data_IF_319369590806
#
_entry.id   IF_319369590806
#
_cell.length_a   1.000
_cell.length_b   1.000
_cell.length_c   1.000
_cell.angle_alpha   90.00
_cell.angle_beta   90.00
_cell.angle_gamma   90.00
#
_symmetry.space_group_name_H-M   'P 1'
#
loop_
_entity.id
_entity.type
_entity.pdbx_description
1 polymer ?
#
# COMPACT_ATOMS: atom_id res chain seq x y z
N UNK A 1 -19.15 1.05 28.85
CA UNK A 1 -20.23 1.02 27.50
C UNK A 1 -19.57 -0.15 26.71
N UNK A 2 -18.39 -0.28 26.54
CA UNK A 2 -17.94 -1.86 25.80
C UNK A 2 -18.60 -3.19 26.76
N UNK A 3 -18.31 -3.11 27.50
CA UNK A 3 -18.09 -3.92 28.98
C UNK A 3 -19.46 -4.85 28.91
N UNK A 4 -20.61 -4.11 28.98
CA UNK A 4 -22.00 -4.13 28.92
C UNK A 4 -22.34 -4.68 27.55
N UNK A 5 -21.72 -4.14 26.68
CA UNK A 5 -22.41 -4.75 25.58
C UNK A 5 -21.71 -6.35 25.01
N UNK A 6 -20.75 -6.17 25.43
CA UNK A 6 -20.35 -7.72 25.59
C UNK A 6 -20.60 -8.66 26.02
N UNK A 7 -21.38 -8.51 27.46
CA UNK A 7 -21.99 -9.58 27.75
C UNK A 7 -23.25 -9.72 26.81
N UNK A 8 -23.24 -9.43 26.42
CA UNK A 8 -24.98 -9.92 25.26
C UNK A 8 -24.33 -10.01 23.76
N UNK A 9 -23.37 -10.28 23.59
CA UNK A 9 -22.84 -10.50 22.38
C UNK A 9 -22.43 -12.54 22.32
N UNK A 10 -21.90 -12.96 21.35
CA UNK A 10 -21.49 -14.08 21.24
C UNK A 10 -20.24 -15.03 22.06
N UNK A 11 -20.11 -15.25 22.49
CA UNK A 11 -19.28 -16.06 23.47
C UNK A 11 -17.76 -15.94 23.08
N UNK A 12 -17.28 -16.50 22.15
CA UNK A 12 -16.22 -16.78 21.27
C UNK A 12 -15.79 -15.40 20.48
N UNK A 13 -16.54 -14.16 20.22
CA UNK A 13 -15.99 -13.19 19.83
C UNK A 13 -16.34 -12.34 21.36
N UNK A 14 -16.76 -12.12 22.14
CA UNK A 14 -16.60 -11.44 23.20
C UNK A 14 -15.26 -11.98 23.86
N UNK A 15 -14.83 -12.94 24.00
CA UNK A 15 -13.35 -13.06 24.63
C UNK A 15 -12.62 -13.29 23.71
N UNK A 16 -12.39 -12.97 22.47
CA UNK A 16 -11.72 -12.77 21.26
C UNK A 16 -11.44 -10.78 22.02
N UNK A 17 -12.06 -10.66 21.65
CA UNK A 17 -12.30 -8.70 22.13
C UNK A 17 -11.82 -8.41 23.24
N UNK A 18 -12.28 -8.87 24.60
CA UNK A 18 -11.48 -8.98 25.64
C UNK A 18 -10.18 -9.51 26.27
N UNK A 19 -9.66 -10.10 25.10
CA UNK A 19 -8.30 -10.45 25.10
C UNK A 19 -7.48 -9.53 24.63
N UNK A 20 -8.28 -8.85 23.73
CA UNK A 20 -7.45 -8.05 22.90
C UNK A 20 -7.36 -6.53 23.49
N UNK A 21 -8.52 -6.02 24.09
CA UNK A 21 -8.71 -5.31 25.44
C UNK A 21 -7.50 -5.45 26.99
N UNK A 22 -7.38 -6.79 26.91
CA UNK A 22 -6.17 -6.74 28.22
C UNK A 22 -4.72 -6.84 27.48
N UNK A 23 -4.43 -6.22 26.27
CA UNK A 23 -3.19 -6.16 25.72
C UNK A 23 -2.32 -7.91 25.13
N UNK A 24 -3.58 -8.63 25.32
CA UNK A 24 -3.28 -10.09 24.61
C UNK A 24 -3.09 -9.84 23.18
N UNK A 25 -2.94 -10.67 22.47
CA UNK A 25 -2.35 -11.07 21.23
C UNK A 25 -3.62 -12.23 21.03
N UNK A 26 -4.67 -12.11 19.89
CA UNK A 26 -5.75 -13.02 19.26
C UNK A 26 -5.50 -14.20 18.50
N UNK A 27 -5.86 -15.02 18.18
CA UNK A 27 -5.02 -16.00 17.59
C UNK A 27 -5.86 -15.61 16.09
N UNK A 28 -5.56 -17.06 15.06
CA UNK A 28 -6.07 -16.54 13.58
C UNK A 28 -7.96 -17.11 13.91
N UNK A 29 -7.89 -17.81 14.74
CA UNK A 29 -9.51 -18.50 15.03
C UNK A 29 -10.42 -17.40 15.18
N UNK A 30 -10.20 -16.92 16.65
CA UNK A 30 -10.28 -15.62 16.73
C UNK A 30 -11.06 -14.57 15.90
N UNK A 31 -9.66 -14.18 14.90
CA UNK A 31 -9.86 -13.36 13.72
C UNK A 31 -10.75 -13.60 12.80
N UNK A 32 -11.34 -14.98 12.34
CA UNK A 32 -12.10 -15.59 11.32
C UNK A 32 -13.18 -15.23 12.12
N UNK A 33 -13.60 -15.56 13.57
CA UNK A 33 -15.12 -15.09 13.69
C UNK A 33 -15.26 -13.65 14.08
N UNK A 34 -14.04 -13.19 14.04
CA UNK A 34 -14.41 -11.28 14.06
C UNK A 34 -14.60 -11.15 12.55
N UNK A 35 -14.30 -11.58 11.54
CA UNK A 35 -14.33 -11.26 10.38
C UNK A 35 -15.95 -11.92 9.66
N UNK A 36 -16.59 -12.82 10.10
CA UNK A 36 -17.50 -13.57 10.14
C UNK A 36 -18.71 -13.05 10.72
N UNK A 37 -18.20 -11.86 11.82
CA UNK A 37 -19.24 -11.38 12.68
C UNK A 37 -20.13 -10.42 11.73
N UNK A 38 -21.29 -10.36 12.18
CA UNK A 38 -22.54 -8.89 11.78
C UNK A 38 -23.03 -8.13 12.52
N UNK A 39 -24.50 -8.10 12.59
CA UNK A 39 -24.97 -7.26 13.68
C UNK A 39 -24.31 -6.63 14.45
N UNK A 40 -24.97 -6.92 16.23
CA UNK A 40 -24.00 -6.52 17.09
C UNK A 40 -22.13 -6.68 17.46
N UNK A 41 -22.04 -7.66 16.80
CA UNK A 41 -20.70 -8.73 16.85
C UNK A 41 -19.66 -7.68 16.25
N UNK A 42 -19.91 -7.33 15.03
CA UNK A 42 -19.01 -6.19 13.86
C UNK A 42 -18.86 -4.65 14.64
N UNK A 43 -20.57 -4.03 14.97
CA UNK A 43 -20.41 -2.95 15.69
C UNK A 43 -19.18 -3.01 17.03
N UNK A 44 -19.29 -4.27 17.97
CA UNK A 44 -18.54 -4.19 18.86
C UNK A 44 -16.91 -4.42 18.87
N UNK A 45 -16.39 -5.32 17.43
CA UNK A 45 -15.08 -5.31 16.69
C UNK A 45 -14.89 -4.27 16.54
N UNK A 46 -15.75 -3.30 15.68
CA UNK A 46 -15.28 -1.69 15.48
C UNK A 46 -14.89 -0.76 16.40
N UNK A 47 -15.64 -0.87 17.48
CA UNK A 47 -15.49 -0.07 18.59
C UNK A 47 -14.34 -0.43 19.33
N UNK A 48 -14.32 -1.67 19.41
CA UNK A 48 -12.72 -2.79 20.42
C UNK A 48 -11.40 -1.74 19.34
N UNK A 49 -11.93 -2.04 18.10
CA UNK A 49 -11.09 -1.45 17.12
C UNK A 49 -10.11 0.06 17.87
N UNK A 50 -11.59 1.01 17.41
CA UNK A 50 -11.46 2.18 18.05
C UNK A 50 -10.79 2.97 19.13
N UNK A 51 -11.10 2.03 20.18
CA UNK A 51 -10.32 1.84 21.89
C UNK A 51 -8.79 1.81 21.93
N UNK A 52 -8.82 0.60 21.14
CA UNK A 52 -7.30 0.38 20.84
C UNK A 52 -6.29 0.52 20.19
N UNK A 53 -7.18 1.63 19.01
CA UNK A 53 -6.08 2.55 18.42
C UNK A 53 -6.46 4.05 19.10
N UNK A 54 -6.91 4.20 20.08
CA UNK A 54 -6.91 5.24 20.73
C UNK A 54 -6.13 5.33 22.11
N UNK A 55 -5.96 3.83 22.38
CA UNK A 55 -4.69 3.40 23.21
C UNK A 55 -3.70 3.57 22.79
N UNK A 56 -3.15 3.38 21.61
CA UNK A 56 -1.52 3.27 21.20
C UNK A 56 -1.68 4.45 20.64
N UNK A 57 -2.11 4.83 19.97
CA UNK A 57 -1.21 5.97 19.02
C UNK A 57 -2.07 7.40 19.22
N UNK A 58 -3.05 7.06 20.21
CA UNK A 58 -3.94 8.67 20.39
C UNK A 58 -4.63 9.22 19.33
N UNK A 59 -4.89 10.35 18.96
CA UNK A 59 -6.15 11.16 18.63
C UNK A 59 -5.59 11.75 17.05
N UNK A 60 -4.17 11.32 17.02
CA UNK A 60 -3.62 11.93 15.50
C UNK A 60 -3.63 11.07 14.60
N UNK A 61 -3.88 11.50 13.29
CA UNK A 61 -3.93 11.13 12.30
C UNK A 61 -3.03 11.66 10.95
N UNK A 62 -2.03 10.42 10.66
CA UNK A 62 -1.30 10.73 10.30
C UNK A 62 -1.76 10.70 8.33
N UNK A 63 -0.53 11.87 7.80
CA UNK A 63 -0.36 11.78 6.04
C UNK A 63 0.54 12.10 5.75
N UNK A 64 1.10 11.69 4.78
CA UNK A 64 2.34 11.91 4.01
C UNK A 64 2.48 12.90 2.54
N UNK A 65 2.51 13.96 2.33
CA UNK A 65 2.91 14.73 0.79
C UNK A 65 3.32 13.41 0.06
N UNK A 66 3.43 13.09 -0.99
CA UNK A 66 3.98 11.99 -1.92
C UNK A 66 3.70 11.97 -3.63
N UNK A 67 4.40 11.41 -4.11
CA UNK A 67 4.10 11.21 -5.62
C UNK A 67 4.49 10.38 -5.92
N UNK A 68 3.54 9.38 -6.54
CA UNK A 68 3.59 8.10 -7.20
C UNK A 68 4.34 8.42 -9.06
N UNK A 69 5.33 7.25 -9.28
CA UNK A 69 6.24 7.44 -10.28
C UNK A 69 6.48 5.99 -10.60
N UNK A 70 5.37 5.10 -11.18
CA UNK A 70 5.12 4.24 -12.28
C UNK A 70 6.04 4.24 -13.38
N UNK A 71 7.51 4.16 -13.54
CA UNK A 71 8.30 4.28 -14.62
C UNK A 71 7.85 2.95 -15.38
N UNK A 72 7.16 2.27 -15.90
CA UNK A 72 6.92 1.24 -16.72
C UNK A 72 5.44 0.02 -16.07
N UNK A 73 4.90 -0.11 -17.43
CA UNK A 73 3.58 -0.51 -16.94
C UNK A 73 3.97 -2.15 -17.69
N UNK A 74 4.96 -2.11 -18.77
CA UNK A 74 5.43 -3.62 -19.31
C UNK A 74 6.39 -4.69 -18.22
N UNK A 75 4.62 -5.11 -17.81
CA UNK A 75 5.71 -6.79 -17.52
C UNK A 75 5.61 -8.09 -17.92
N UNK A 76 6.39 -8.92 -17.67
CA UNK A 76 6.49 -10.31 -18.42
C UNK A 76 5.30 -11.58 -16.81
N UNK A 77 4.93 -10.53 -16.08
CA UNK A 77 4.45 -11.37 -15.18
C UNK A 77 2.39 -10.83 -15.73
N UNK A 78 1.76 -11.91 -15.69
CA UNK A 78 0.20 -12.24 -15.98
C UNK A 78 -0.71 -12.35 -14.88
N UNK A 79 -0.59 -11.38 -13.82
CA UNK A 79 -1.67 -10.98 -12.54
C UNK A 79 -2.95 -11.11 -13.00
N UNK A 80 -3.82 -12.09 -12.98
CA UNK A 80 -5.27 -11.73 -13.22
C UNK A 80 -5.83 -11.18 -12.38
N UNK A 81 -5.38 -10.30 -11.44
CA UNK A 81 -5.47 -9.23 -10.55
C UNK A 81 -5.46 -7.59 -11.64
N UNK A 82 -4.13 -7.61 -12.00
CA UNK A 82 -3.61 -6.56 -12.61
C UNK A 82 -4.08 -6.08 -13.86
N UNK A 83 -4.70 -4.82 -13.69
CA UNK A 83 -5.07 -4.17 -15.25
C UNK A 83 -4.19 -2.59 -15.59
N UNK A 84 -2.80 -2.88 -14.37
CA UNK A 84 -1.80 -1.86 -14.84
C UNK A 84 -1.14 -2.43 -16.01
N UNK A 85 -0.56 -3.90 -15.65
CA UNK A 85 0.25 -4.45 -16.29
C UNK A 85 0.12 -4.34 -17.99
N UNK A 86 0.92 -4.16 -19.19
CA UNK A 86 1.35 -4.65 -20.48
C UNK A 86 1.91 -5.67 -20.95
N UNK A 87 1.59 -6.37 -22.06
CA UNK A 87 2.62 -7.38 -22.99
C UNK A 87 3.41 -6.50 -23.23
N UNK A 88 5.11 -6.86 -23.34
CA UNK A 88 5.66 -5.83 -24.29
C UNK A 88 5.12 -5.62 -25.32
N UNK A 89 4.55 -6.23 -26.35
CA UNK A 89 4.30 -6.35 -27.68
C UNK A 89 2.85 -5.18 -28.11
N UNK A 90 2.31 -4.56 -26.59
CA UNK A 90 0.93 -3.74 -26.23
C UNK A 90 1.48 -2.77 -26.75
N UNK A 91 1.02 -1.27 -27.39
CA UNK A 91 0.84 0.04 -27.95
C UNK A 91 0.83 0.87 -26.91
N UNK A 92 0.06 0.14 -25.55
CA UNK A 92 -0.05 0.99 -24.36
C UNK A 92 1.13 0.61 -23.45
N UNK A 93 1.86 -0.25 -23.60
CA UNK A 93 3.32 0.03 -23.18
C UNK A 93 3.98 1.03 -23.18
N UNK A 94 4.65 1.52 -21.78
CA UNK A 94 5.53 2.96 -22.13
C UNK A 94 6.84 2.37 -20.80
N UNK A 95 7.28 3.19 -20.98
CA UNK A 95 9.07 3.26 -20.49
C UNK A 95 9.61 4.49 -19.83
N UNK A 96 9.66 4.96 -18.87
CA UNK A 96 10.07 6.18 -18.61
C UNK A 96 11.46 6.67 -18.76
N UNK A 97 12.06 7.46 -18.94
CA UNK A 97 14.02 7.45 -19.20
C UNK A 97 14.25 8.09 -17.45
N UNK A 98 15.26 7.95 -16.87
CA UNK A 98 15.27 8.20 -15.59
C UNK A 98 15.57 9.43 -15.30
N UNK A 99 15.62 10.40 -16.50
CA UNK A 99 15.60 11.41 -16.24
C UNK A 99 14.21 12.37 -16.33
N UNK A 100 13.42 11.31 -16.82
CA UNK A 100 11.92 11.67 -16.69
C UNK A 100 11.12 11.28 -15.27
N UNK A 101 12.00 10.45 -14.45
CA UNK A 101 11.35 10.18 -12.91
C UNK A 101 12.53 10.94 -12.38
N UNK A 102 13.27 11.82 -12.72
CA UNK A 102 14.17 12.54 -11.98
C UNK A 102 13.09 14.19 -11.79
N UNK A 103 13.41 14.55 -13.07
CA UNK A 103 12.50 16.00 -13.55
C UNK A 103 10.99 15.14 -12.65
N UNK A 104 10.12 14.29 -12.63
CA UNK A 104 8.81 13.92 -11.90
C UNK A 104 9.18 13.98 -9.99
N UNK A 105 10.03 13.68 -9.81
CA UNK A 105 10.42 13.64 -8.72
C UNK A 105 10.69 15.34 -8.15
N UNK A 106 11.75 16.06 -8.45
CA UNK A 106 11.60 17.59 -8.42
C UNK A 106 10.39 18.86 -8.45
N UNK A 107 9.82 17.98 -9.36
CA UNK A 107 8.00 18.57 -9.40
C UNK A 107 7.67 18.23 -7.90
N UNK A 108 7.50 16.77 -7.48
CA UNK A 108 6.43 16.68 -6.38
C UNK A 108 7.41 17.51 -5.19
N UNK A 109 8.91 17.38 -4.70
CA UNK A 109 9.65 18.22 -3.86
C UNK A 109 9.11 19.58 -3.89
N UNK A 110 9.06 20.22 -4.68
CA UNK A 110 9.03 21.51 -5.10
C UNK A 110 7.32 22.32 -4.44
N UNK A 111 6.53 20.77 -4.41
CA UNK A 111 5.18 21.09 -4.12
C UNK A 111 5.25 20.76 -2.70
N UNK A 112 5.94 20.54 -2.06
CA UNK A 112 5.93 19.91 -0.56
C UNK A 112 6.25 18.17 -0.44
N UNK A 113 6.27 17.58 -1.59
CA UNK A 113 6.47 16.02 -1.17
C UNK A 113 7.80 15.95 -0.67
N UNK A 114 7.71 14.75 0.80
CA UNK A 114 8.69 14.41 1.64
C UNK A 114 9.14 12.50 0.60
N UNK A 115 8.45 11.99 0.23
CA UNK A 115 8.46 11.30 -0.52
C UNK A 115 8.34 11.13 -1.62
N UNK A 116 9.36 10.01 -2.72
CA UNK A 116 8.53 9.24 -4.18
C UNK A 116 8.26 7.53 -3.91
N UNK A 117 7.00 7.65 -4.12
CA UNK A 117 6.65 6.14 -4.36
C UNK A 117 7.12 5.19 -6.15
N UNK A 118 8.50 5.08 -5.81
CA UNK A 118 8.84 4.36 -7.27
C UNK A 118 8.82 2.58 -7.64
N UNK A 119 7.62 2.72 -8.55
CA UNK A 119 7.54 1.45 -8.74
C UNK A 119 7.38 0.88 -9.97
N UNK A 120 7.03 -0.37 -10.73
CA UNK A 120 7.24 -0.81 -12.00
C UNK A 120 6.52 -1.94 -12.23
N UNK A 121 5.95 -2.46 -13.71
CA UNK A 121 6.35 -3.59 -14.54
C UNK A 121 7.32 -4.42 -14.30
N UNK A 122 7.54 -5.49 -14.91
CA UNK A 122 9.13 -6.37 -14.95
C UNK A 122 9.24 -5.99 -16.31
N UNK A 123 9.76 -5.32 -17.54
CA UNK A 123 10.16 -5.38 -18.83
C UNK A 123 11.19 -6.49 -18.58
N UNK A 124 11.18 -7.17 -20.27
CA UNK A 124 11.75 -8.50 -20.63
C UNK A 124 13.45 -7.77 -20.70
N UNK A 125 13.92 -8.59 -19.96
CA UNK A 125 15.71 -8.20 -20.23
C UNK A 125 15.96 -6.54 -19.77
N UNK A 126 15.18 -6.04 -19.02
CA UNK A 126 15.37 -5.14 -18.33
C UNK A 126 17.25 -5.34 -17.60
N UNK A 127 17.84 -3.86 -17.92
CA UNK A 127 19.46 -4.20 -16.97
C UNK A 127 18.84 -4.40 -15.49
N UNK A 128 19.44 -5.30 -14.93
CA UNK A 128 19.40 -5.40 -13.24
C UNK A 128 19.85 -4.15 -12.35
N UNK A 129 20.88 -3.46 -13.19
CA UNK A 129 21.37 -2.11 -12.23
C UNK A 129 20.61 -0.96 -12.19
N UNK A 130 19.23 -1.27 -13.55
CA UNK A 130 18.47 0.30 -13.25
C UNK A 130 17.62 0.92 -11.92
N UNK A 131 17.49 -0.18 -11.25
CA UNK A 131 16.53 0.41 -10.13
C UNK A 131 17.65 0.99 -9.35
N UNK A 132 18.68 0.81 -9.21
CA UNK A 132 19.98 1.12 -8.33
C UNK A 132 20.45 2.30 -9.16
N UNK A 133 20.27 2.75 -9.93
CA UNK A 133 20.78 3.66 -10.81
C UNK A 133 19.63 4.74 -10.77
N UNK A 134 18.37 4.34 -10.93
CA UNK A 134 17.25 5.51 -10.64
C UNK A 134 17.18 6.48 -9.26
N UNK A 135 17.99 5.47 -7.68
CA UNK A 135 17.74 6.02 -7.06
C UNK A 135 19.04 6.74 -6.81
N UNK A 136 20.17 6.59 -7.24
CA UNK A 136 21.23 7.19 -7.26
C UNK A 136 20.92 8.61 -8.21
N UNK A 137 20.20 8.64 -9.33
CA UNK A 137 19.94 9.57 -10.13
C UNK A 137 19.03 10.90 -9.43
N UNK A 138 17.87 9.79 -8.47
CA UNK A 138 17.35 10.87 -7.90
C UNK A 138 18.34 11.60 -6.51
N UNK A 139 18.80 10.89 -6.24
CA UNK A 139 19.24 11.22 -4.49
C UNK A 139 20.45 12.53 -4.68
N UNK A 140 21.26 12.59 -6.32
CA UNK A 140 22.02 13.16 -6.67
C UNK A 140 21.52 14.49 -7.02
N UNK A 141 19.95 14.82 -7.23
CA UNK A 141 19.25 15.93 -7.74
C UNK A 141 18.33 16.59 -6.42
N UNK A 142 17.75 15.39 -5.37
CA UNK A 142 17.61 15.23 -4.33
C UNK A 142 17.62 14.76 -3.03
N UNK A 143 18.39 15.07 -2.45
CA UNK A 143 19.60 14.29 -1.31
C UNK A 143 18.48 13.98 0.04
N UNK A 144 17.82 14.70 0.38
CA UNK A 144 16.99 14.66 1.21
C UNK A 144 15.32 13.96 0.90
N UNK A 145 14.95 13.76 -0.52
CA UNK A 145 13.60 13.11 -0.45
C UNK A 145 13.92 12.05 -0.48
N UNK A 146 12.31 10.81 0.37
CA UNK A 146 12.90 9.79 0.89
C UNK A 146 12.56 8.86 -0.44
N UNK A 147 13.06 7.62 -0.83
CA UNK A 147 12.47 6.59 -1.76
C UNK A 147 11.93 5.90 -1.43
N UNK A 148 10.68 5.62 -1.29
CA UNK A 148 9.73 4.50 -0.92
C UNK A 148 9.72 3.62 -2.00
N UNK A 149 10.66 2.38 -2.84
CA UNK A 149 11.12 2.28 -3.59
C UNK A 149 10.75 0.68 -3.94
N UNK A 150 10.02 0.04 -5.04
CA UNK A 150 10.84 -1.35 -5.11
C UNK A 150 9.71 -2.31 -4.60
N UNK A 151 8.86 -3.06 -5.02
CA UNK A 151 8.38 -3.91 -4.53
C UNK A 151 9.00 -5.25 -4.32
N UNK A 152 9.08 -6.18 -3.32
CA UNK A 152 9.67 -7.72 -3.09
C UNK A 152 10.56 -7.88 -4.30
N UNK A 153 8.94 -8.27 -5.36
CA UNK A 153 9.26 -9.09 -7.03
C UNK A 153 10.24 -8.15 -7.21
N UNK A 154 9.99 -6.71 -7.37
CA UNK A 154 11.34 -5.98 -8.44
C UNK A 154 12.32 -6.00 -8.10
N UNK A 155 12.95 -6.06 -6.49
CA UNK A 155 14.02 -6.31 -6.17
C UNK A 155 14.73 -7.49 -6.26
N UNK A 156 13.58 -8.68 -6.49
CA UNK A 156 13.74 -10.02 -6.32
C UNK A 156 14.27 -10.21 -8.30
N UNK A 157 13.72 -9.49 -8.95
CA UNK A 157 14.02 -9.37 -10.03
C UNK A 157 15.01 -8.39 -10.54
N UNK A 158 15.83 -7.39 -10.04
CA UNK A 158 16.89 -6.47 -10.16
C UNK A 158 18.05 -7.66 -9.84
N UNK A 159 18.15 -8.26 -8.82
CA UNK A 159 19.06 -9.03 -8.21
C UNK A 159 19.05 -10.44 -9.16
N UNK A 160 18.52 -11.05 -10.13
CA UNK A 160 18.17 -11.90 -10.78
C UNK A 160 19.02 -11.66 -12.21
N UNK A 161 18.60 -10.39 -12.28
CA UNK A 161 18.85 -9.46 -13.85
C UNK A 161 20.37 -9.10 -13.45
N UNK A 162 20.97 -8.91 -12.53
CA UNK A 162 22.31 -8.21 -12.24
C UNK A 162 23.28 -9.54 -11.68
N UNK A 163 22.95 -10.95 -11.63
CA UNK A 163 23.68 -11.84 -11.42
C UNK A 163 23.85 -11.63 -9.03
N UNK A 164 23.07 -10.93 -8.97
CA UNK A 164 23.77 -10.58 -7.33
C UNK A 164 22.95 -11.06 -6.33
N UNK A 165 23.71 -11.71 -5.41
CA UNK A 165 23.33 -12.37 -4.55
C UNK A 165 22.41 -11.39 -3.66
N UNK A 166 20.79 -11.46 -3.15
CA UNK A 166 19.38 -10.66 -2.66
C UNK A 166 20.37 -9.99 -1.47
N UNK A 167 21.24 -10.29 -0.32
CA UNK A 167 21.86 -9.26 0.45
C UNK A 167 22.48 -8.25 -0.05
N UNK A 168 23.33 -8.54 -1.07
CA UNK A 168 24.39 -7.77 -1.73
C UNK A 168 23.37 -6.54 -2.69
N UNK A 169 22.35 -6.93 -3.44
CA UNK A 169 21.06 -6.20 -4.07
C UNK A 169 20.97 -5.50 -3.46
N UNK A 170 20.13 -5.80 -2.01
CA UNK A 170 19.39 -5.30 -1.04
C UNK A 170 20.67 -3.94 -0.32
N UNK A 171 21.31 -4.48 -0.31
CA UNK A 171 23.32 -3.20 0.09
C UNK A 171 23.08 -2.33 -0.45
N UNK A 172 23.30 -2.60 -1.92
CA UNK A 172 23.37 -1.73 -3.25
C UNK A 172 22.37 -0.39 -3.15
N UNK A 173 21.24 -0.99 -3.18
CA UNK A 173 19.90 -0.26 -3.14
C UNK A 173 20.00 0.76 -2.04
N UNK A 174 20.12 0.16 -0.91
CA UNK A 174 20.42 1.28 0.03
C UNK A 174 21.69 2.22 0.51
N UNK A 175 22.59 1.97 -0.27
CA UNK A 175 23.95 2.65 -0.52
C UNK A 175 23.21 3.65 -1.80
N UNK A 176 22.94 3.01 -2.91
CA UNK A 176 22.36 4.03 -3.84
C UNK A 176 20.81 5.14 -2.99
N UNK A 177 20.72 4.99 -1.89
CA UNK A 177 19.78 5.55 -0.92
C UNK A 177 17.96 5.34 -1.44
N UNK A 178 18.13 4.02 -1.47
CA UNK A 178 16.65 3.73 -0.92
C UNK A 178 16.37 3.97 0.45
N UNK A 179 14.76 4.42 0.91
CA UNK A 179 14.87 5.01 2.26
C UNK A 179 14.02 3.57 2.78
N UNK A 180 13.14 2.93 2.29
CA UNK A 180 12.00 1.90 2.66
C UNK A 180 11.62 1.36 1.31
N UNK A 181 11.20 -0.11 1.27
CA UNK A 181 10.69 -0.82 0.38
C UNK A 181 8.94 -1.08 0.35
N UNK A 182 8.06 -1.08 -0.45
CA UNK A 182 6.88 -1.17 -1.02
C UNK A 182 6.33 -2.28 0.24
N UNK A 183 5.69 -3.02 0.73
CA UNK A 183 5.19 -3.97 0.88
C UNK A 183 4.29 -4.62 0.01
N UNK A 184 4.57 -4.45 -1.09
CA UNK A 184 3.03 -4.76 -2.38
C UNK A 184 3.98 -5.94 -2.78
N UNK A 185 3.23 -6.71 -3.51
CA UNK A 185 3.30 -8.10 -4.14
C UNK A 185 2.92 -8.89 -3.31
N UNK A 186 2.78 -8.69 -1.94
CA UNK A 186 2.20 -9.85 -0.93
C UNK A 186 0.47 -10.41 -1.34
N UNK A 187 -0.23 -9.11 -1.64
CA UNK A 187 -1.83 -10.12 -2.04
C UNK A 187 -2.54 -10.60 -0.81
N UNK A 188 -2.51 -11.95 -0.94
CA UNK A 188 -2.81 -12.97 0.24
C UNK A 188 -1.70 -14.02 0.30
N UNK A 189 -0.59 -13.70 1.08
CA UNK A 189 0.43 -14.79 1.70
C UNK A 189 0.05 -15.75 1.64
N UNK A 190 -1.05 -17.02 0.76
CA UNK A 190 -0.86 -18.22 0.64
C UNK A 190 -0.66 -18.61 -0.41
N UNK A 191 0.18 -19.33 -0.37
CA UNK A 191 0.50 -20.40 -1.88
C UNK A 191 -0.08 -20.54 -3.03
N UNK A 192 -1.09 -21.29 -2.39
CA UNK A 192 -2.30 -21.89 -3.46
C UNK A 192 -3.13 -21.29 -3.64
N UNK A 193 -3.56 -20.42 -3.24
CA UNK A 193 -4.37 -19.26 -3.45
C UNK A 193 -3.57 -18.25 -4.61
N UNK A 194 -2.57 -18.37 -4.46
CA UNK A 194 -1.16 -16.92 -5.51
C UNK A 194 -1.08 -17.52 -6.45
N UNK A 195 -1.03 -19.10 -6.58
CA UNK A 195 -1.16 -19.97 -7.56
C UNK A 195 -2.09 -20.23 -8.82
N UNK A 196 -3.26 -19.43 -8.40
CA UNK A 196 -4.36 -18.96 -8.97
C UNK A 196 -4.65 -17.96 -9.67
N UNK A 197 -4.63 -16.92 -8.67
CA UNK A 197 -4.64 -14.99 -9.09
C UNK A 197 -3.32 -14.57 -9.09
N UNK A 198 -2.28 -15.27 -9.37
CA UNK A 198 -1.07 -14.63 -9.90
C UNK A 198 0.06 -15.97 -10.53
N UNK A 199 -0.09 -16.31 -11.61
CA UNK A 199 0.75 -17.42 -11.65
C UNK A 199 2.23 -17.18 -12.01
N UNK A 200 3.11 -17.70 -11.34
CA UNK A 200 4.86 -17.04 -11.76
C UNK A 200 5.20 -15.78 -10.99
N UNK A 201 4.20 -15.13 -9.81
CA UNK A 201 5.03 -14.12 -8.95
C UNK A 201 5.78 -14.80 -8.03
N UNK A 202 6.44 -13.81 -7.27
CA UNK A 202 7.25 -14.18 -6.43
C UNK A 202 6.72 -15.25 -5.05
N UNK A 203 7.34 -16.01 -4.99
CA UNK A 203 6.71 -16.88 -3.88
C UNK A 203 6.39 -16.70 -3.08
N UNK A 204 5.56 -17.31 -1.77
CA UNK A 204 5.82 -16.57 -0.43
C UNK A 204 6.68 -16.51 0.24
N UNK A 205 7.49 -17.50 0.46
CA UNK A 205 8.74 -17.61 0.74
C UNK A 205 9.29 -16.64 0.63
N UNK A 206 10.11 -16.73 -0.77
CA UNK A 206 10.85 -15.60 -1.84
C UNK A 206 10.20 -14.39 -0.92
N UNK A 207 9.35 -13.93 -1.28
CA UNK A 207 8.30 -12.20 -0.61
C UNK A 207 9.01 -12.27 1.35
N UNK A 208 8.89 -13.64 1.65
CA UNK A 208 9.03 -13.68 3.58
C UNK A 208 10.65 -13.15 3.18
N UNK A 209 11.45 -13.72 2.69
CA UNK A 209 12.95 -13.65 2.81
C UNK A 209 13.17 -12.27 2.23
N UNK A 210 12.95 -11.51 1.52
CA UNK A 210 13.37 -10.30 0.77
C UNK A 210 13.06 -9.74 1.79
N UNK A 211 12.03 -9.95 2.84
CA UNK A 211 11.41 -8.65 3.43
C UNK A 211 12.11 -8.75 4.71
N UNK A 212 12.41 -9.95 5.19
CA UNK A 212 13.46 -10.36 6.38
C UNK A 212 14.94 -9.94 5.92
N UNK A 213 15.57 -9.56 4.69
CA UNK A 213 17.08 -9.25 4.84
C UNK A 213 16.73 -7.78 4.50
N UNK A 214 15.36 -7.25 3.93
CA UNK A 214 15.55 -6.27 4.06
C UNK A 214 15.56 -4.96 5.15
N UNK A 215 14.95 -5.63 6.28
CA UNK A 215 15.10 -5.64 7.72
C UNK A 215 16.19 -5.54 8.80
N UNK A 216 16.50 -6.66 7.65
CA UNK A 216 18.16 -6.92 8.72
C UNK A 216 18.89 -6.15 8.67
N UNK A 217 19.05 -5.53 7.23
CA UNK A 217 19.67 -4.74 6.59
C UNK A 217 19.45 -2.98 7.36
N UNK A 218 18.45 -2.71 7.87
CA UNK A 218 17.46 -2.08 8.04
C UNK A 218 17.21 -0.78 7.20
N UNK A 219 16.21 -1.43 6.36
CA UNK A 219 15.71 -0.76 5.65
C UNK A 219 14.30 -1.71 5.79
N UNK A 220 13.68 -0.64 6.33
CA UNK A 220 11.89 -0.64 6.75
C UNK A 220 11.14 -0.97 5.55
N UNK A 221 10.16 -1.29 5.63
CA UNK A 221 9.12 -1.43 4.23
C UNK A 221 7.65 -1.79 5.13
N UNK A 222 6.92 -1.05 3.96
CA UNK A 222 5.24 -1.19 4.73
C UNK A 222 4.84 -3.13 3.98
N UNK A 223 3.76 -2.87 4.18
CA UNK A 223 3.31 -4.68 4.27
C UNK A 223 1.43 -4.35 3.88
N UNK A 224 0.95 -4.98 2.98
CA UNK A 224 -0.03 -4.57 2.15
C UNK A 224 -0.59 -6.00 2.18
N UNK A 225 -1.96 -5.87 2.12
CA UNK A 225 -3.24 -6.94 2.19
C UNK A 225 -3.76 -6.57 0.70
N UNK A 226 -4.37 -7.36 -0.04
CA UNK A 226 -5.14 -7.57 -1.23
C UNK A 226 -6.43 -8.12 -0.93
N UNK A 227 -7.47 -7.62 -0.54
CA UNK A 227 -8.81 -8.88 -0.17
C UNK A 227 -10.06 -8.12 -1.13
N UNK A 228 -11.06 -8.79 -0.87
CA UNK A 228 -12.56 -8.81 -1.61
C UNK A 228 -12.27 -9.48 -3.19
N UNK A 229 -11.52 -10.51 -2.88
CA UNK A 229 -11.52 -11.22 -4.24
C UNK A 229 -12.06 -12.93 -4.35
N UNK A 230 -11.30 -13.79 -4.20
CA UNK A 230 -11.74 -15.07 -3.89
C UNK A 230 -11.33 -15.61 -2.50
N UNK A 231 -10.61 -14.85 -1.87
CA UNK A 231 -10.15 -15.13 -0.37
C UNK A 231 -11.26 -15.98 0.58
N UNK A 232 -10.37 -16.13 1.79
CA UNK A 232 -11.46 -16.47 2.93
C UNK A 232 -11.03 -15.63 4.21
N UNK A 233 -11.76 -15.57 4.90
CA UNK A 233 -11.68 -14.99 6.59
C UNK A 233 -10.92 -16.05 6.82
N UNK A 234 -10.36 -16.88 6.70
CA UNK A 234 -9.12 -18.01 7.41
C UNK A 234 -7.69 -16.87 6.38
N UNK A 235 -7.92 -17.06 4.72
CA UNK A 235 -6.72 -16.74 4.67
C UNK A 235 -6.04 -14.94 4.89
N UNK A 236 -7.35 -14.65 5.39
CA UNK A 236 -6.96 -12.66 5.82
C UNK A 236 -6.28 -13.21 7.10
N UNK A 237 -7.12 -13.92 8.21
CA UNK A 237 -6.60 -14.28 9.69
C UNK A 237 -4.94 -14.54 9.44
N UNK A 238 -4.38 -15.76 8.56
CA UNK A 238 -3.33 -15.99 8.11
C UNK A 238 -2.45 -14.93 7.85
N UNK A 239 -2.75 -14.55 6.49
CA UNK A 239 -2.01 -13.42 6.04
C UNK A 239 -1.58 -12.04 7.22
N UNK A 240 -2.76 -12.10 8.12
CA UNK A 240 -2.30 -10.93 8.87
C UNK A 240 -1.20 -11.21 10.02
N UNK A 241 -1.44 -12.84 10.61
CA UNK A 241 -0.46 -13.36 11.66
C UNK A 241 0.78 -13.61 10.97
N UNK A 242 0.94 -13.88 10.19
CA UNK A 242 2.64 -14.03 9.39
C UNK A 242 3.00 -12.30 9.28
N UNK A 243 2.42 -11.78 8.91
CA UNK A 243 3.27 -10.28 9.08
C UNK A 243 3.16 -9.45 10.31
N UNK A 244 2.36 -10.30 11.23
CA UNK A 244 2.50 -10.06 13.29
C UNK A 244 3.91 -11.08 13.44
N UNK A 245 4.00 -12.20 13.15
CA UNK A 245 5.37 -12.76 13.41
C UNK A 245 6.33 -12.03 12.70
N UNK A 246 6.55 -11.78 11.44
CA UNK A 246 7.59 -11.37 11.09
C UNK A 246 8.02 -10.15 12.17
N UNK A 247 6.91 -9.21 12.21
CA UNK A 247 7.36 -7.69 12.87
C UNK A 247 7.33 -7.99 14.04
N UNK A 248 7.49 -9.26 15.23
CA UNK A 248 7.76 -9.33 16.56
C UNK A 248 9.12 -9.99 15.74
N UNK A 249 9.51 -10.67 15.01
CA UNK A 249 11.35 -11.22 14.61
C UNK A 249 11.96 -9.84 14.50
N UNK A 250 11.45 -9.03 13.52
CA UNK A 250 12.04 -7.96 12.77
C UNK A 250 12.04 -6.71 13.20
N UNK A 251 10.83 -6.45 13.70
CA UNK A 251 10.28 -5.07 13.89
C UNK A 251 10.57 -3.72 12.92
N UNK A 252 10.73 -4.37 11.52
CA UNK A 252 10.88 -3.79 10.11
C UNK A 252 9.48 -2.98 9.65
N UNK A 253 8.62 -3.76 9.64
CA UNK A 253 7.50 -2.79 8.99
C UNK A 253 6.91 -1.46 9.47
N UNK A 254 6.60 -0.49 8.63
CA UNK A 254 6.07 0.49 9.26
C UNK A 254 4.75 0.79 9.47
N UNK A 255 4.14 -0.09 8.53
CA UNK A 255 2.62 0.07 8.46
C UNK A 255 1.66 -0.86 7.93
N UNK A 256 0.34 -1.26 8.18
CA UNK A 256 -0.35 -2.13 7.28
C UNK A 256 -1.39 -1.18 6.52
N UNK A 257 -1.58 -1.72 5.08
CA UNK A 257 -2.23 -1.15 3.90
C UNK A 257 -3.03 -1.73 3.54
N UNK A 258 -4.35 -2.14 3.83
CA UNK A 258 -5.90 -2.79 3.43
C UNK A 258 -5.82 -2.17 2.12
N UNK A 259 -5.90 -3.08 0.69
CA UNK A 259 -6.46 -2.65 -0.20
C UNK A 259 -7.54 -3.47 -0.58
N UNK A 260 -8.50 -2.88 -0.95
CA UNK A 260 -9.47 -3.52 -1.55
C UNK A 260 -9.61 -4.05 -2.95
N UNK A 261 -9.98 -5.21 -3.69
CA UNK A 261 -9.76 -5.40 -4.85
C UNK A 261 -10.66 -4.67 -5.65
N UNK A 262 -10.28 -3.95 -6.83
CA UNK A 262 -11.03 -3.14 -7.39
C UNK A 262 -11.16 -3.85 -9.20
N UNK A 263 -12.46 -4.47 -9.38
CA UNK A 263 -12.96 -5.34 -10.46
C UNK A 263 -13.13 -5.12 -11.92
N UNK A 264 -12.77 -3.90 -11.82
CA UNK A 264 -13.69 -3.21 -13.09
C UNK A 264 -12.88 -3.59 -14.65
N UNK A 265 -11.59 -3.40 -14.01
CA UNK A 265 -10.78 -3.93 -15.62
C UNK A 265 -9.87 -5.00 -14.88
N UNK A 266 -9.67 -6.03 -14.18
CA UNK A 266 -8.74 -6.46 -13.58
C UNK A 266 -9.08 -7.92 -14.50
N UNK A 267 -8.60 -8.74 -15.19
CA UNK A 267 -8.23 -9.78 -16.39
C UNK A 267 -9.35 -11.03 -15.49
N UNK A 268 -9.36 -11.53 -14.28
CA UNK A 268 -9.58 -12.39 -13.56
C UNK A 268 -11.51 -11.94 -13.68
N UNK A 269 -11.45 -11.21 -13.78
CA UNK A 269 -12.92 -10.37 -13.57
C UNK A 269 -13.77 -10.50 -14.93
N UNK A 270 -12.81 -9.39 -15.65
CA UNK A 270 -13.40 -9.15 -17.06
C UNK A 270 -13.53 -10.18 -17.95
N UNK A 271 -12.49 -11.31 -17.99
CA UNK A 271 -12.61 -12.23 -18.69
C UNK A 271 -12.79 -13.91 -18.30
N UNK A 272 -13.09 -13.20 -16.98
CA UNK A 272 -13.67 -15.23 -15.75
C UNK A 272 -12.48 -15.47 -16.12
N UNK A 273 -11.35 -15.27 -16.10
CA UNK A 273 -10.18 -16.72 -16.32
C UNK A 273 -10.29 -17.37 -15.23
N UNK A 274 -10.50 -17.19 -13.77
CA UNK A 274 -10.65 -17.41 -12.50
C UNK A 274 -11.99 -17.68 -11.84
N UNK A 275 -12.54 -19.00 -11.54
CA UNK A 275 -13.45 -19.04 -10.93
C UNK A 275 -13.86 -18.34 -9.51
N UNK A 276 -15.18 -17.87 -9.47
CA UNK A 276 -15.73 -17.40 -8.41
C UNK A 276 -15.26 -15.94 -7.68
N UNK A 277 -14.25 -15.53 -8.69
CA UNK A 277 -14.04 -13.81 -8.59
C UNK A 277 -15.15 -13.25 -7.81
N UNK A 278 -14.74 -12.25 -6.78
CA UNK A 278 -15.87 -11.60 -6.20
C UNK A 278 -15.47 -10.04 -6.87
N UNK A 279 -16.82 -8.94 -7.27
CA UNK A 279 -16.43 -7.99 -7.46
C UNK A 279 -16.03 -6.96 -6.47
N UNK A 280 -14.78 -7.59 -5.60
CA UNK A 280 -14.71 -6.72 -4.66
C UNK A 280 -15.50 -6.74 -3.16
N UNK A 281 -14.41 -5.92 -2.31
CA UNK A 281 -14.86 -5.99 -0.90
C UNK A 281 -16.52 -5.03 -0.48
N UNK A 282 -17.54 -5.42 0.00
CA UNK A 282 -18.71 -5.23 0.17
C UNK A 282 -18.50 -3.72 1.95
N UNK A 283 -19.14 -2.28 2.06
CA UNK A 283 -18.22 -1.53 2.71
C UNK A 283 -18.47 -2.31 4.39
N UNK A 284 -19.06 -3.45 4.70
CA UNK A 284 -19.14 -3.84 5.90
C UNK A 284 -17.07 -5.09 5.95
N UNK A 285 -16.81 -5.41 5.23
CA UNK A 285 -16.09 -6.28 4.99
C UNK A 285 -14.86 -5.08 4.90
N UNK A 286 -14.63 -4.10 4.52
CA UNK A 286 -14.21 -3.38 4.43
C UNK A 286 -13.81 -2.39 5.93
N UNK A 287 -15.03 -2.75 6.56
CA UNK A 287 -14.58 -1.41 7.92
C UNK A 287 -14.27 -3.39 8.95
N UNK A 288 -14.69 -4.35 8.61
CA UNK A 288 -14.01 -5.48 9.44
C UNK A 288 -12.74 -5.68 8.82
N UNK A 289 -11.97 -5.37 8.06
CA UNK A 289 -10.68 -5.52 7.67
C UNK A 289 -9.60 -4.22 8.21
N UNK A 290 -10.40 -3.37 8.54
CA UNK A 290 -9.56 -2.28 9.04
C UNK A 290 -9.38 -2.88 10.82
N UNK A 291 -10.74 -3.20 11.59
CA UNK A 291 -11.11 -3.12 13.00
C UNK A 291 -10.27 -4.52 13.28
N UNK A 292 -10.20 -5.47 12.17
CA UNK A 292 -9.62 -6.42 12.75
C UNK A 292 -8.00 -6.80 12.33
N UNK A 293 -7.45 -5.84 11.51
CA UNK A 293 -6.50 -5.72 11.39
C UNK A 293 -5.81 -4.87 12.71
N UNK A 294 -6.40 -4.28 13.42
CA UNK A 294 -6.28 -3.46 14.39
C UNK A 294 -6.03 -4.03 15.26
N UNK A 295 -7.14 -5.46 15.58
CA UNK A 295 -6.94 -5.66 16.97
C UNK A 295 -6.00 -7.00 16.51
N UNK A 296 -5.67 -7.40 15.60
CA UNK A 296 -4.46 -8.38 15.43
C UNK A 296 -3.05 -7.91 15.47
N UNK A 297 -3.06 -6.55 15.22
CA UNK A 297 -1.79 -5.87 15.01
C UNK A 297 -1.62 -4.89 16.18
N UNK A 298 -2.51 -4.66 17.24
CA UNK A 298 -2.21 -3.69 18.01
C UNK A 298 -1.05 -3.08 18.66
N UNK A 299 -0.08 -4.55 19.39
CA UNK A 299 0.43 -4.52 20.13
C UNK A 299 2.25 -4.39 19.30
N UNK A 300 1.89 -4.37 17.90
CA UNK A 300 3.37 -4.82 17.27
C UNK A 300 3.60 -3.83 15.65
N UNK A 301 2.23 -3.52 15.52
CA UNK A 301 2.35 -2.43 14.39
C UNK A 301 1.25 -1.85 14.29
N UNK A 302 1.34 -0.42 15.02
CA UNK A 302 0.16 0.35 15.37
C UNK A 302 -0.32 1.04 14.22
N UNK A 303 0.27 1.11 13.30
CA UNK A 303 0.07 2.06 12.12
C UNK A 303 -0.79 1.23 11.18
N UNK A 304 -1.99 2.06 10.96
CA UNK A 304 -2.95 1.03 9.74
C UNK A 304 -3.79 2.20 8.71
N UNK A 305 -3.10 2.49 7.66
CA UNK A 305 -3.41 3.09 6.12
C UNK A 305 -4.63 3.06 6.15
N UNK A 306 -5.85 3.93 5.65
CA UNK A 306 -6.64 3.96 4.96
C UNK A 306 -6.07 4.04 3.39
N UNK A 307 -6.82 3.31 2.51
CA UNK A 307 -6.54 3.67 1.22
C UNK A 307 -7.58 4.26 0.12
N UNK A 308 -7.50 5.75 0.39
CA UNK A 308 -8.77 6.64 0.01
C UNK A 308 -9.00 6.24 -1.48
N UNK A 309 -7.86 6.20 -2.47
CA UNK A 309 -8.19 5.89 -4.06
C UNK A 309 -8.74 4.58 -3.83
N UNK A 310 -9.26 3.75 -3.09
CA UNK A 310 -10.53 2.65 -3.29
C UNK A 310 -11.43 2.75 -2.44
N UNK A 311 -11.37 3.51 -1.48
CA UNK A 311 -12.47 3.57 -0.85
C UNK A 311 -13.20 4.98 -1.15
N UNK A 312 -12.44 5.85 -1.28
CA UNK A 312 -12.94 7.01 -1.63
C UNK A 312 -12.97 7.85 0.21
N UNK A 313 -13.45 9.28 -0.02
CA UNK A 313 -13.19 9.92 0.97
C UNK A 313 -14.09 10.07 2.27
N UNK A 314 -15.51 9.70 1.89
CA UNK A 314 -16.44 9.42 3.01
C UNK A 314 -16.49 8.02 3.57
N UNK A 315 -16.06 6.80 3.20
CA UNK A 315 -15.09 5.51 3.76
C UNK A 315 -14.18 5.62 4.45
N UNK A 316 -12.98 6.16 4.13
CA UNK A 316 -11.78 6.48 4.78
C UNK A 316 -12.24 7.52 6.05
N UNK A 317 -13.16 8.35 6.13
CA UNK A 317 -13.54 8.93 6.98
C UNK A 317 -13.89 8.49 8.25
N UNK A 318 -14.98 7.29 7.67
CA UNK A 318 -15.57 5.95 8.42
C UNK A 318 -14.60 5.38 9.37
N UNK A 319 -13.11 4.79 8.18
CA UNK A 319 -12.57 3.91 9.38
C UNK A 319 -11.74 4.35 10.06
N UNK A 320 -11.52 5.68 10.39
CA UNK A 320 -10.80 6.19 11.25
C UNK A 320 -11.62 5.82 12.69
N UNK A 321 -13.01 5.35 12.80
CA UNK A 321 -13.70 4.97 13.51
C UNK A 321 -13.28 3.39 13.97
N UNK A 322 -12.57 3.10 12.84
CA UNK A 322 -12.38 1.33 12.76
C UNK A 322 -11.19 0.75 12.93
N UNK A 323 -10.46 1.57 13.53
CA UNK A 323 -8.85 1.64 13.93
C UNK A 323 -7.62 1.83 13.43
N UNK A 324 -8.35 2.30 12.18
CA UNK A 324 -6.97 3.19 10.90
C UNK A 324 -6.81 4.63 11.56
N UNK A 325 -5.20 4.80 11.50
CA UNK A 325 -4.73 6.35 12.16
C UNK A 325 -4.32 6.90 10.95
N UNK A 326 -3.72 6.40 10.05
CA UNK A 326 -2.95 7.29 8.91
C UNK A 326 -3.57 6.92 7.76
N UNK A 327 -4.21 8.56 6.77
CA UNK A 327 -4.58 9.07 5.85
C UNK A 327 -4.01 8.50 4.45
N UNK A 328 -3.01 7.66 4.79
CA UNK A 328 -1.95 7.64 4.02
C UNK A 328 -1.48 8.92 2.60
N UNK A 329 -1.38 8.58 1.64
CA UNK A 329 -0.56 9.51 0.54
C UNK A 329 -1.57 10.61 0.18
N UNK A 330 -0.60 11.86 -0.77
CA UNK A 330 -1.40 12.55 -1.43
C UNK A 330 -1.55 12.24 -2.66
N UNK A 331 -0.84 11.11 -2.90
CA UNK A 331 -0.72 10.30 -4.27
C UNK A 331 -0.99 11.06 -5.49
N UNK A 332 0.21 11.93 -5.66
CA UNK A 332 0.28 12.73 -6.94
C UNK A 332 0.62 12.19 -7.84
N UNK A 333 -0.15 11.92 -8.53
CA UNK A 333 -0.06 10.80 -9.72
C UNK A 333 -0.30 9.37 -9.47
N UNK A 334 -1.39 9.24 -9.03
CA UNK A 334 -1.60 7.70 -9.19
C UNK A 334 -2.40 6.88 -10.03
N UNK A 335 -1.66 5.96 -10.67
CA UNK A 335 -1.65 5.74 -11.61
C UNK A 335 -2.32 4.14 -12.31
N UNK A 336 -2.32 3.63 -11.13
CA UNK A 336 -2.63 1.89 -10.87
C UNK A 336 -4.07 1.80 -10.47
N UNK A 337 -4.55 2.21 -9.39
CA UNK A 337 -5.93 2.45 -8.98
C UNK A 337 -6.59 2.88 -10.17
N UNK A 338 -6.05 3.88 -10.90
CA UNK A 338 -6.80 4.31 -11.95
C UNK A 338 -7.05 3.45 -13.05
N UNK A 339 -5.74 2.88 -13.23
CA UNK A 339 -6.05 1.81 -14.06
C UNK A 339 -7.03 0.66 -14.06
N UNK A 340 -6.90 0.33 -12.45
CA UNK A 340 -7.78 -0.88 -12.05
C UNK A 340 -9.07 -0.04 -12.42
N UNK A 341 -10.01 0.99 -12.60
CA UNK A 341 -11.37 1.15 -12.61
C UNK A 341 -11.77 2.50 -11.42
N UNK A 342 -10.80 3.07 -10.81
CA UNK A 342 -11.40 3.65 -9.15
C UNK A 342 -11.32 5.30 -9.86
N UNK A 343 -12.67 5.45 -9.40
CA UNK A 343 -13.43 6.80 -9.70
C UNK A 343 -12.92 8.32 -8.85
N UNK A 344 -11.77 7.44 -7.39
CA UNK A 344 -11.70 8.78 -6.61
C UNK A 344 -10.47 9.46 -6.65
N UNK A 345 -10.18 9.37 -7.84
CA UNK A 345 -9.26 10.30 -8.28
C UNK A 345 -7.59 10.23 -7.95
N UNK A 346 -6.07 10.81 -8.52
CA UNK A 346 -4.87 10.51 -8.60
C UNK A 346 -4.50 11.97 -7.65
N UNK A 347 -4.65 12.42 -7.15
CA UNK A 347 -4.30 13.56 -6.04
C UNK A 347 -5.80 13.63 -4.97
N UNK A 348 -5.29 13.18 -3.58
CA UNK A 348 -6.45 14.18 -2.59
C UNK A 348 -5.16 15.55 -2.05
N UNK A 349 -5.85 16.62 -1.86
CA UNK A 349 -5.11 17.96 -1.16
C UNK A 349 -4.62 17.36 -0.13
N UNK A 350 -3.76 18.18 0.41
CA UNK A 350 -3.34 18.05 1.66
C UNK A 350 -4.21 19.20 2.83
N UNK A 351 -4.68 20.17 2.36
CA UNK A 351 -5.61 20.53 2.75
C UNK A 351 -7.45 19.48 3.43
N UNK A 352 -7.61 19.30 2.04
CA UNK A 352 -8.77 18.05 2.14
C UNK A 352 -8.70 16.73 3.03
N UNK A 353 -7.76 16.41 3.48
CA UNK A 353 -7.00 15.63 4.06
C UNK A 353 -7.34 16.01 5.40
N UNK A 354 -6.78 17.18 5.75
CA UNK A 354 -7.16 17.65 7.11
C UNK A 354 -8.48 18.61 7.56
N UNK A 355 -9.04 18.69 6.28
CA UNK A 355 -10.35 18.80 6.57
C UNK A 355 -11.10 17.81 7.06
N UNK A 356 -10.96 16.41 6.35
CA UNK A 356 -11.69 14.79 6.54
C UNK A 356 -11.27 14.16 7.78
N UNK A 357 -10.08 14.21 8.31
CA UNK A 357 -10.01 14.19 9.27
C UNK A 357 -10.39 15.05 10.88
N UNK A 358 -10.26 16.43 10.65
CA UNK A 358 -10.83 17.29 11.74
C UNK A 358 -12.43 16.43 12.03
N UNK A 359 -13.27 16.69 10.91
CA UNK A 359 -14.56 16.44 10.23
C UNK A 359 -14.95 15.02 11.33
N UNK A 360 -13.63 14.07 11.40
CA UNK A 360 -13.96 12.53 12.23
C UNK A 360 -13.84 13.40 13.41
N UNK A 361 -13.55 14.02 14.06
CA UNK A 361 -12.87 14.16 15.59
C UNK A 361 -11.69 14.10 15.91
N UNK A 362 -10.80 14.41 15.04
CA UNK A 362 -9.66 13.95 14.67
C UNK A 362 -8.23 14.92 14.92
N UNK A 363 -7.15 14.91 15.14
CA UNK A 363 -6.11 16.18 14.65
C UNK A 363 -4.80 15.46 13.87
N UNK A 364 -5.09 16.27 12.56
CA UNK A 364 -4.16 16.13 11.57
C UNK A 364 -2.78 16.09 11.81
N UNK A 365 -2.13 14.75 11.57
CA UNK A 365 -0.44 15.28 11.16
C UNK A 365 -0.01 14.98 10.15
N UNK A 366 0.84 15.71 9.70
CA UNK A 366 1.96 15.37 8.70
C UNK A 366 3.21 14.60 8.97
N UNK A 367 3.28 13.38 8.66
CA UNK A 367 4.54 12.51 9.06
C UNK A 367 5.50 12.41 7.61
N UNK A 368 6.57 11.40 7.82
CA UNK A 368 7.76 11.03 7.09
C UNK A 368 6.84 9.35 6.68
N UNK A 369 7.53 9.09 5.54
CA UNK A 369 7.24 8.01 5.61
C UNK A 369 7.58 6.97 6.62
N UNK A 370 8.83 6.79 7.12
CA UNK A 370 8.94 6.32 8.70
C UNK A 370 7.96 6.45 9.88
N UNK A 371 7.16 7.51 9.56
CA UNK A 371 6.32 7.56 10.81
C UNK A 371 6.32 8.89 12.04
N UNK A 372 8.10 9.76 11.58
CA UNK A 372 8.22 10.68 12.32
C UNK A 372 7.29 11.78 12.29
N UNK A 373 6.71 12.62 12.56
CA UNK A 373 5.65 13.24 13.21
C UNK A 373 6.62 14.49 12.30
N UNK A 374 6.45 15.19 11.36
CA UNK A 374 6.63 16.39 10.86
C UNK A 374 6.01 17.70 11.17
N UNK A 375 4.90 17.58 11.17
CA UNK A 375 3.88 18.78 11.87
C UNK A 375 2.78 18.03 12.32
N UNK A 376 2.12 18.40 13.85
CA UNK A 376 0.78 18.65 14.39
C UNK A 376 -0.18 19.99 13.66
N UNK A 377 -1.14 19.60 13.07
CA UNK A 377 -2.42 20.64 12.88
C UNK A 377 -3.13 21.04 14.35
N UNK A 378 -3.22 21.41 15.11
CA UNK A 378 -3.83 21.66 16.28
C UNK A 378 -5.12 22.31 16.38
N UNK A 379 -4.90 23.82 15.38
CA UNK A 379 -5.66 24.41 15.01
C UNK A 379 -5.90 24.53 13.64
N UNK A 380 -7.17 25.08 13.48
CA UNK A 380 -7.66 25.31 11.71
C UNK A 380 -6.69 26.61 11.58
N UNK A 381 -6.50 27.48 12.68
CA UNK A 381 -5.55 28.47 11.78
C UNK A 381 -4.01 28.17 11.80
N UNK A 382 -3.98 26.82 11.78
CA UNK A 382 -2.36 25.92 11.39
C UNK A 382 -2.53 25.44 10.11
N UNK A 383 -3.68 25.46 9.50
CA UNK A 383 -3.96 24.55 8.62
C UNK A 383 -3.85 25.53 7.49
N UNK A 384 -2.29 25.96 7.09
CA UNK A 384 -2.03 27.18 5.64
C UNK A 384 -1.84 26.06 4.81
N UNK A 385 -2.52 26.72 3.60
CA UNK A 385 -2.80 26.48 2.37
C UNK A 385 -1.07 25.94 1.94
N UNK A 386 -0.76 24.64 0.93
CA UNK A 386 0.36 23.99 0.62
C UNK A 386 0.57 24.46 -0.62
N UNK A 387 1.81 24.48 -1.02
CA UNK A 387 2.33 24.61 -2.04
C UNK A 387 1.68 23.60 -3.36
N UNK A 388 1.02 22.46 -3.06
CA UNK A 388 0.10 21.58 -3.46
C UNK A 388 -1.26 21.94 -3.65
N UNK A 389 -1.85 22.68 -2.65
CA UNK A 389 -3.26 22.99 -2.13
C UNK A 389 -3.42 24.21 -3.24
N UNK A 390 -2.54 24.70 -3.91
CA UNK A 390 -2.64 26.10 -4.93
C UNK A 390 -2.36 25.02 -6.10
N UNK A 391 -1.73 24.24 -6.52
CA UNK A 391 -1.35 23.46 -7.38
C UNK A 391 -2.67 23.33 -8.45
N UNK A 392 -2.68 23.33 -9.67
CA UNK A 392 -3.53 22.55 -10.90
C UNK A 392 -3.18 21.42 -10.92
N UNK A 393 -3.78 20.28 -10.99
CA UNK A 393 -3.75 18.97 -11.08
C UNK A 393 -3.59 18.37 -12.50
N UNK A 394 -4.04 19.79 -13.19
CA UNK A 394 -3.69 19.22 -15.11
C UNK A 394 -2.21 19.14 -15.38
N UNK A 395 -1.41 19.89 -14.55
CA UNK A 395 0.14 19.84 -14.99
C UNK A 395 0.34 18.63 -14.54
N UNK A 396 -0.07 17.64 -14.04
CA UNK A 396 0.63 16.64 -13.86
C UNK A 396 0.35 15.30 -14.92
N UNK A 397 -0.34 15.48 -15.25
CA UNK A 397 -0.73 14.72 -16.62
C UNK A 397 -1.74 13.52 -15.78
N UNK A 398 -2.30 12.41 -16.49
CA UNK A 398 -2.79 11.06 -16.01
C UNK A 398 -2.13 9.90 -16.91
N UNK A 399 -2.42 8.94 -16.65
CA UNK A 399 -1.78 7.95 -16.80
C UNK A 399 -2.79 7.45 -18.53
N UNK A 400 -4.09 7.95 -18.54
CA UNK A 400 -4.59 7.62 -19.59
C UNK A 400 -4.37 8.99 -21.11
N UNK A 401 -3.85 9.56 -20.49
CA UNK A 401 -2.30 10.74 -21.31
C UNK A 401 -1.15 10.03 -21.88
N UNK A 402 -0.65 9.57 -20.34
CA UNK A 402 0.88 8.65 -20.55
C UNK A 402 1.05 7.90 -21.11
N UNK A 403 -0.14 6.67 -21.92
CA UNK A 403 0.23 5.78 -22.61
C UNK A 403 -0.20 5.91 -24.04
N UNK A 404 -0.96 7.34 -24.13
CA UNK A 404 -0.71 7.91 -25.62
C UNK A 404 0.67 9.12 -26.26
N UNK A 405 1.35 8.89 -25.22
CA UNK A 405 2.43 9.47 -25.74
C UNK A 405 3.64 8.34 -26.46
N UNK A 406 3.39 8.79 -27.71
CA UNK A 406 4.79 7.81 -28.34
C UNK A 406 6.02 8.41 -28.06
N UNK A 407 6.68 9.47 -27.02
CA UNK A 407 7.92 9.69 -26.73
C UNK A 407 8.40 8.77 -25.86
N UNK A 408 7.06 8.21 -24.70
CA UNK A 408 8.07 6.85 -23.87
C UNK A 408 7.12 5.55 -24.37
N UNK A 409 7.12 5.05 -25.34
CA UNK A 409 6.47 3.89 -26.05
C UNK A 409 7.63 2.94 -25.61
N UNK A 410 6.99 2.24 -25.14
CA UNK A 410 7.85 0.60 -24.95
C UNK A 410 8.47 0.38 -26.38
N UNK A 411 9.32 0.33 -26.56
CA UNK A 411 10.59 0.13 -28.03
C UNK A 411 11.31 -1.42 -27.51
N UNK A 412 10.84 -2.51 -27.95
CA UNK A 412 11.40 -4.12 -28.16
C UNK A 412 12.60 -3.63 -28.57
N UNK A 413 13.91 -4.26 -28.06
CA UNK A 413 15.11 -3.68 -28.65
C UNK A 413 15.42 -4.83 -29.70
N UNK A 414 14.37 -5.62 -29.91
CA UNK A 414 14.57 -6.79 -31.14
C UNK A 414 13.71 -6.07 -32.24
N UNK A 415 13.30 -5.33 -32.34
CA UNK A 415 12.49 -4.35 -33.89
C UNK A 415 13.13 -3.70 -34.31
N UNK A 416 14.05 -3.23 -33.88
CA UNK A 416 15.10 -1.97 -34.58
C UNK A 416 16.26 -2.90 -34.62
N UNK A 417 16.66 -4.27 -35.40
CA UNK A 417 17.31 -4.71 -35.00
C UNK A 417 17.38 -5.42 -37.05
N UNK A 418 16.29 -5.55 -37.57
CA UNK A 418 16.08 -5.87 -38.55
C UNK A 418 16.62 -5.50 -40.32
#
# INVERSE_FOLDING_TARGET
MIDSLLKNADTVIAAALDRALSGKDISTDDAVALFDSIGLEMNLTMMVADELRRRTVGDNVTYVVNRNINFTNVCIKQCGFCAFSRDFREEEGYFLPTEEIVKRAQEASSLGATEVCIQAGLPPKMDGNLYVNICRAVKKELPDVHIHAFSPEEVMYGAIRSETPMPEYLKELKEAGVGSLPGTAAEILDQNLRDVISPGRISVKDWVAVIKQAHALGIPTTSTIMYGHIETSRHKAEHIALLREIQKETHGFTEFVPLSFVHTEAPMYSHATVANVRSGAGGSEVIKMHAVARIMLNNHLPNIQVSWVKEGARMSQLLLAAGANDFGGTLINESISTAAGSQHGQLMKPKEIRRLIRSAGRMPAQRSTTYRTLKVFSDEKEDQESALDSADPSRFGSYHQLIKLDKFRYKDAKKDRI
#
